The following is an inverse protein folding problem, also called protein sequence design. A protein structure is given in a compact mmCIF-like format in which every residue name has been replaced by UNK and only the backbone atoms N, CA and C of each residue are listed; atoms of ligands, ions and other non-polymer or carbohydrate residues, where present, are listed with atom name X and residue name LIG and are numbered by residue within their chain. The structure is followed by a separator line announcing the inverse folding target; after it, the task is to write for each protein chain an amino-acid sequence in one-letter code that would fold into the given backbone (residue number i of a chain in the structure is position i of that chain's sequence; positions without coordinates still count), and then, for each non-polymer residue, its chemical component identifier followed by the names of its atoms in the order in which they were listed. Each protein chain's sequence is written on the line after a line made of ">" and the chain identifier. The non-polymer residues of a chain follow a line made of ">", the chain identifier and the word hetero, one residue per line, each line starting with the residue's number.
data_IF_441281739017
#
_entry.id   IF_441281739017
#
_cell.length_a   1.000
_cell.length_b   1.000
_cell.length_c   1.000
_cell.angle_alpha   90.00
_cell.angle_beta   90.00
_cell.angle_gamma   90.00
#
_symmetry.space_group_name_H-M   'P 1'
#
loop_
_entity.id
_entity.type
_entity.pdbx_description
1 polymer ?
#
# COMPACT_ATOMS: atom_id res chain seq x y z
N UNK A 1 -32.03 -28.48 -22.64
CA UNK A 1 -30.84 -29.09 -22.11
C UNK A 1 -30.01 -27.74 -22.89
N UNK A 2 -29.95 -27.49 -23.73
CA UNK A 2 -28.72 -26.54 -24.36
C UNK A 2 -28.79 -24.89 -24.38
N UNK A 3 -30.31 -24.75 -24.01
CA UNK A 3 -30.36 -23.73 -23.93
C UNK A 3 -29.75 -22.88 -22.38
N UNK A 4 -30.19 -23.53 -21.10
CA UNK A 4 -29.94 -23.46 -19.61
C UNK A 4 -28.21 -23.61 -19.30
N UNK A 5 -27.48 -24.32 -20.33
CA UNK A 5 -25.84 -24.50 -20.32
C UNK A 5 -25.19 -22.96 -20.73
N UNK A 6 -25.80 -22.84 -22.00
CA UNK A 6 -25.42 -21.15 -22.64
C UNK A 6 -25.82 -20.24 -21.59
N UNK A 7 -26.52 -20.31 -20.83
CA UNK A 7 -27.41 -18.52 -19.77
C UNK A 7 -26.50 -19.15 -18.94
N UNK A 8 -26.33 -20.18 -17.90
CA UNK A 8 -25.40 -20.39 -17.02
C UNK A 8 -24.00 -20.09 -17.35
N UNK A 9 -23.48 -20.20 -18.75
CA UNK A 9 -21.68 -20.45 -19.34
C UNK A 9 -21.84 -18.75 -19.40
N UNK A 10 -22.57 -18.08 -19.49
CA UNK A 10 -22.62 -16.72 -19.70
C UNK A 10 -22.78 -15.74 -18.42
N UNK A 11 -23.93 -16.05 -17.57
CA UNK A 11 -23.63 -15.90 -16.16
C UNK A 11 -22.33 -15.91 -15.66
N UNK A 12 -21.74 -16.95 -15.65
CA UNK A 12 -20.33 -17.73 -15.43
C UNK A 12 -18.88 -16.44 -15.55
N UNK A 13 -19.31 -16.54 -16.88
CA UNK A 13 -18.57 -15.49 -18.13
C UNK A 13 -18.69 -13.72 -17.36
N UNK A 14 -20.09 -13.41 -17.05
CA UNK A 14 -20.33 -12.16 -16.54
C UNK A 14 -19.55 -11.87 -15.79
N UNK A 15 -19.98 -13.38 -13.96
CA UNK A 15 -19.26 -13.62 -12.81
C UNK A 15 -17.72 -13.13 -12.79
N UNK A 16 -17.25 -13.81 -14.09
CA UNK A 16 -15.97 -13.96 -14.32
C UNK A 16 -15.02 -12.32 -14.82
N UNK A 17 -16.06 -11.97 -15.58
CA UNK A 17 -15.32 -10.45 -15.75
C UNK A 17 -15.43 -9.53 -14.64
N UNK A 18 -16.74 -9.14 -13.57
CA UNK A 18 -16.32 -8.48 -12.67
C UNK A 18 -15.99 -8.99 -11.35
N UNK A 19 -15.65 -9.86 -11.02
CA UNK A 19 -14.30 -10.87 -10.16
C UNK A 19 -13.17 -10.51 -10.61
N UNK A 20 -13.20 -10.45 -11.82
CA UNK A 20 -11.57 -10.22 -12.65
C UNK A 20 -11.31 -8.91 -12.03
N UNK A 21 -11.77 -7.66 -12.33
CA UNK A 21 -11.16 -6.57 -11.81
C UNK A 21 -11.15 -6.89 -10.40
N UNK A 22 -11.64 -7.27 -9.42
CA UNK A 22 -11.72 -7.04 -8.10
C UNK A 22 -10.71 -8.36 -7.76
N UNK A 23 -10.31 -9.53 -8.37
CA UNK A 23 -9.46 -10.47 -8.40
C UNK A 23 -8.18 -10.00 -8.89
N UNK A 24 -7.83 -8.89 -9.35
CA UNK A 24 -6.55 -8.74 -9.53
C UNK A 24 -5.82 -7.73 -8.83
N UNK A 25 -6.81 -6.90 -8.19
CA UNK A 25 -6.31 -6.36 -7.12
C UNK A 25 -5.88 -6.89 -5.38
N UNK A 26 -6.81 -7.92 -5.24
CA UNK A 26 -6.58 -8.99 -4.28
C UNK A 26 -5.63 -9.90 -4.62
N UNK A 27 -5.03 -10.49 -6.11
CA UNK A 27 -4.07 -10.70 -6.45
C UNK A 27 -2.78 -9.88 -6.13
N UNK A 28 -2.47 -8.87 -6.73
CA UNK A 28 -1.56 -7.97 -6.37
C UNK A 28 -1.25 -7.76 -4.62
N UNK A 29 -2.32 -7.62 -3.90
CA UNK A 29 -2.31 -7.31 -2.60
C UNK A 29 -1.71 -8.25 -1.89
N UNK A 30 -1.77 -9.96 -2.64
CA UNK A 30 -1.63 -11.51 -2.10
C UNK A 30 0.08 -11.42 -2.17
N UNK A 31 0.72 -10.77 -3.51
CA UNK A 31 1.67 -11.02 -3.93
C UNK A 31 2.76 -9.79 -3.29
N UNK A 32 2.41 -8.69 -3.35
CA UNK A 32 3.10 -7.53 -2.32
C UNK A 32 3.27 -8.38 -0.72
N UNK A 33 2.21 -9.03 -0.25
CA UNK A 33 2.12 -9.11 1.14
C UNK A 33 3.16 -10.55 0.99
N UNK A 34 3.04 -11.82 0.29
CA UNK A 34 3.96 -12.61 0.56
C UNK A 34 5.98 -12.12 -0.22
N UNK A 35 5.62 -11.55 -0.99
CA UNK A 35 7.19 -10.94 -1.35
C UNK A 35 7.86 -10.22 0.15
N UNK A 36 6.52 -9.56 0.68
CA UNK A 36 7.09 -8.54 2.21
C UNK A 36 7.64 -10.08 3.15
N UNK A 37 6.57 -11.34 2.92
CA UNK A 37 6.86 -12.21 3.95
C UNK A 37 8.51 -13.10 3.71
N UNK A 38 8.36 -13.34 1.99
CA UNK A 38 9.78 -13.81 1.88
C UNK A 38 11.28 -13.22 1.95
N UNK A 39 11.14 -11.59 1.90
CA UNK A 39 12.02 -10.62 1.57
C UNK A 39 12.00 -10.69 3.67
N UNK A 40 11.22 -10.80 4.33
CA UNK A 40 11.49 -10.86 5.99
C UNK A 40 11.96 -11.81 6.51
N UNK A 41 11.55 -13.38 5.80
CA UNK A 41 12.15 -14.46 6.36
C UNK A 41 14.14 -15.04 5.58
N UNK A 42 14.10 -14.14 4.70
CA UNK A 42 15.43 -14.23 4.07
C UNK A 42 16.43 -13.31 5.31
N UNK A 43 15.75 -12.53 5.32
CA UNK A 43 16.78 -11.62 5.94
C UNK A 43 16.72 -11.63 7.78
N UNK A 44 15.80 -12.44 8.24
CA UNK A 44 15.76 -13.07 9.69
C UNK A 44 16.69 -14.46 9.54
N UNK A 45 16.85 -15.45 8.45
CA UNK A 45 17.38 -16.16 8.47
C UNK A 45 19.28 -16.20 8.10
N UNK A 46 19.38 -14.91 7.33
CA UNK A 46 20.93 -14.51 7.53
C UNK A 46 21.26 -13.66 7.80
N UNK A 47 20.73 -12.78 8.13
CA UNK A 47 21.35 -11.46 9.67
C UNK A 47 20.68 -11.93 10.84
N UNK A 48 19.49 -12.37 11.28
CA UNK A 48 19.04 -13.02 12.66
C UNK A 48 19.88 -13.84 12.98
N UNK A 49 20.42 -15.14 12.68
CA UNK A 49 21.83 -15.69 12.82
C UNK A 49 22.66 -15.72 13.11
N UNK A 50 23.11 -14.47 12.07
CA UNK A 50 24.49 -13.91 12.48
C UNK A 50 24.64 -13.22 13.68
N UNK A 51 23.31 -12.62 14.46
CA UNK A 51 23.18 -11.53 15.20
C UNK A 51 22.52 -12.22 16.67
N UNK A 52 22.20 -13.90 16.53
CA UNK A 52 22.05 -14.71 17.06
C UNK A 52 23.50 -15.43 18.01
N UNK A 53 24.39 -15.54 17.09
CA UNK A 53 25.68 -15.79 17.10
C UNK A 53 26.48 -15.38 17.89
N UNK A 54 26.58 -13.84 17.47
CA UNK A 54 26.97 -12.58 17.79
C UNK A 54 27.15 -12.20 19.44
N UNK A 55 25.82 -12.26 19.65
CA UNK A 55 24.87 -12.21 21.32
C UNK A 55 25.82 -13.43 22.13
N UNK A 56 26.73 -14.18 21.60
CA UNK A 56 27.09 -15.43 22.55
C UNK A 56 28.34 -14.68 23.27
N UNK A 57 28.74 -13.74 22.19
CA UNK A 57 30.10 -12.99 22.68
C UNK A 57 29.63 -11.91 24.08
N UNK A 58 29.69 -12.57 24.81
CA UNK A 58 29.11 -11.51 26.76
C UNK A 58 29.89 -11.25 27.30
N UNK A 59 30.84 -11.21 27.35
CA UNK A 59 32.22 -10.79 28.47
C UNK A 59 33.57 -10.54 27.60
N UNK A 60 33.48 -9.08 28.38
CA UNK A 60 34.86 -7.96 27.71
C UNK A 60 35.97 -8.19 28.59
N UNK A 61 36.81 -8.50 28.19
CA UNK A 61 37.76 -8.71 28.95
C UNK A 61 39.42 -7.53 28.26
N UNK A 62 40.22 -8.04 29.03
CA UNK A 62 41.66 -7.30 28.21
C UNK A 62 42.30 -8.47 27.74
N UNK A 63 42.93 -7.68 26.47
CA UNK A 63 43.87 -8.32 25.69
C UNK A 63 44.77 -7.75 25.04
N UNK A 64 45.97 -8.60 24.51
CA UNK A 64 47.12 -7.40 24.36
C UNK A 64 47.51 -8.07 22.66
N UNK A 65 47.62 -7.25 21.95
CA UNK A 65 47.75 -7.63 20.39
C UNK A 65 48.99 -7.69 20.26
N UNK A 66 49.26 -9.21 19.85
CA UNK A 66 50.33 -9.62 19.62
C UNK A 66 51.18 -9.51 17.75
N UNK A 67 50.26 -9.52 16.98
CA UNK A 67 50.21 -8.79 15.47
C UNK A 67 49.08 -8.57 14.50
N UNK A 68 49.32 -7.87 13.76
CA UNK A 68 48.04 -7.75 12.32
C UNK A 68 48.48 -7.42 11.37
N UNK A 69 47.70 -8.18 10.46
CA UNK A 69 47.91 -8.25 9.28
C UNK A 69 46.67 -8.80 8.41
N UNK A 70 46.93 -8.31 6.77
CA UNK A 70 45.65 -8.55 5.99
C UNK A 70 46.21 -9.81 5.23
N UNK A 71 45.80 -10.82 5.43
CA UNK A 71 45.76 -11.81 4.89
C UNK A 71 44.98 -12.04 3.66
N UNK A 72 45.69 -12.49 2.50
CA UNK A 72 44.87 -12.04 0.96
C UNK A 72 44.36 -13.92 0.90
N UNK A 73 43.02 -13.84 -0.13
CA UNK A 73 42.58 -15.00 -0.25
C UNK A 73 42.76 -16.30 -0.92
N UNK A 74 43.47 -16.97 -0.75
CA UNK A 74 43.80 -18.02 -1.18
C UNK A 74 43.32 -19.10 -2.46
N UNK A 75 41.94 -18.50 -2.89
CA UNK A 75 41.80 -18.52 -4.21
C UNK A 75 41.93 -17.24 -5.14
N UNK A 76 41.70 -16.02 -4.79
CA UNK A 76 42.12 -14.54 -5.18
C UNK A 76 42.24 -13.92 -4.96
N UNK A 77 44.30 -13.84 -4.74
CA UNK A 77 45.06 -13.34 -3.90
C UNK A 77 45.88 -11.95 -3.95
N UNK A 78 44.69 -11.51 -5.37
CA UNK A 78 44.94 -9.99 -5.45
C UNK A 78 43.67 -8.79 -5.25
N UNK A 79 42.51 -9.80 -5.48
CA UNK A 79 41.17 -8.87 -5.32
C UNK A 79 40.43 -8.95 -3.71
N UNK A 80 40.79 -10.48 -2.79
CA UNK A 80 40.24 -10.12 -1.37
C UNK A 80 41.20 -10.67 -0.31
N UNK A 81 40.69 -9.87 0.48
CA UNK A 81 41.95 -9.55 1.77
C UNK A 81 40.98 -9.85 3.06
N UNK A 82 41.20 -10.26 4.50
CA UNK A 82 40.91 -10.85 5.44
C UNK A 82 41.34 -9.98 6.52
N UNK A 83 40.85 -8.51 7.42
CA UNK A 83 41.44 -8.34 8.05
C UNK A 83 41.99 -9.23 9.36
N UNK A 84 43.28 -9.31 9.65
CA UNK A 84 43.60 -10.66 10.98
C UNK A 84 44.60 -9.98 11.81
N UNK A 85 44.22 -9.93 13.32
CA UNK A 85 44.70 -9.54 14.40
C UNK A 85 45.34 -10.57 15.37
N UNK A 86 46.35 -10.85 15.49
CA UNK A 86 46.42 -11.72 16.86
C UNK A 86 46.35 -11.29 17.95
N UNK A 87 45.61 -11.83 18.85
CA UNK A 87 45.76 -11.25 19.84
C UNK A 87 45.54 -12.48 21.45
N UNK A 88 46.32 -12.13 21.99
CA UNK A 88 46.42 -12.48 23.54
C UNK A 88 46.05 -12.38 24.84
N UNK A 89 45.13 -13.04 25.79
CA UNK A 89 44.40 -12.96 26.47
C UNK A 89 44.63 -14.00 27.54
N UNK A 90 44.17 -13.44 29.21
CA UNK A 90 43.78 -14.69 30.27
C UNK A 90 42.22 -14.50 30.94
N UNK A 91 41.98 -15.78 30.77
CA UNK A 91 40.76 -15.95 31.36
C UNK A 91 40.78 -17.31 32.06
N UNK A 92 39.81 -17.03 33.56
CA UNK A 92 40.35 -18.18 34.39
C UNK A 92 41.50 -18.39 34.90
N UNK A 93 42.67 -17.84 34.79
CA UNK A 93 43.72 -18.35 34.96
C UNK A 93 44.81 -18.97 33.51
N UNK A 94 43.97 -19.47 32.82
CA UNK A 94 44.74 -19.90 31.69
C UNK A 94 44.94 -18.65 30.37
N UNK A 95 45.85 -18.97 29.75
CA UNK A 95 46.04 -17.87 28.82
C UNK A 95 45.41 -18.64 27.09
N UNK A 96 45.17 -17.57 26.12
CA UNK A 96 44.11 -18.08 25.46
C UNK A 96 45.46 -16.82 24.19
N UNK A 97 45.77 -17.85 23.05
CA UNK A 97 45.99 -16.80 21.44
C UNK A 97 45.19 -17.45 20.70
N UNK A 98 44.53 -16.18 20.06
CA UNK A 98 43.60 -16.51 18.84
C UNK A 98 44.05 -15.66 17.68
N UNK A 99 43.81 -15.68 16.17
CA UNK A 99 43.74 -14.56 15.78
C UNK A 99 42.28 -14.70 14.64
N UNK A 100 41.95 -13.29 14.90
CA UNK A 100 40.90 -12.76 14.69
C UNK A 100 40.49 -11.13 14.64
N UNK A 101 39.53 -10.96 13.95
CA UNK A 101 38.92 -9.30 13.78
C UNK A 101 37.63 -9.58 14.32
N UNK A 102 36.77 -9.94 13.79
CA UNK A 102 35.18 -10.02 14.10
C UNK A 102 35.14 -11.56 13.72
N UNK A 103 33.49 -11.78 14.27
CA UNK A 103 32.95 -13.42 13.67
C UNK A 103 33.76 -14.31 12.52
N UNK A 104 33.17 -13.34 11.70
CA UNK A 104 33.35 -13.88 10.46
C UNK A 104 34.87 -14.40 10.24
N UNK A 105 36.05 -13.88 10.69
CA UNK A 105 37.42 -14.16 10.85
C UNK A 105 38.06 -15.15 11.34
N UNK A 106 37.03 -16.22 12.50
CA UNK A 106 36.98 -17.21 13.14
C UNK A 106 37.28 -18.35 12.63
N UNK A 107 36.54 -18.17 10.97
CA UNK A 107 37.03 -19.51 10.34
C UNK A 107 37.48 -19.46 9.62
N UNK A 108 38.30 -20.37 9.10
CA UNK A 108 39.91 -20.08 8.43
C UNK A 108 39.53 -19.48 6.80
N UNK A 109 38.30 -20.60 6.66
CA UNK A 109 37.86 -20.33 4.78
C UNK A 109 36.67 -18.90 4.60
N UNK A 110 36.36 -18.61 5.93
CA UNK A 110 35.20 -17.38 5.78
C UNK A 110 35.93 -15.96 5.92
N UNK A 111 35.61 -14.69 5.45
CA UNK A 111 35.85 -13.30 5.88
C UNK A 111 37.10 -12.94 4.94
N UNK A 112 37.23 -13.29 3.67
CA UNK A 112 37.63 -12.57 2.51
C UNK A 112 37.20 -12.21 1.85
N UNK A 113 36.30 -10.75 2.38
CA UNK A 113 34.91 -9.79 2.14
C UNK A 113 35.95 -8.43 1.36
N UNK A 114 36.68 -8.06 1.73
CA UNK A 114 37.62 -6.68 1.44
C UNK A 114 38.77 -6.40 0.66
N UNK A 115 38.96 -5.46 -0.36
CA UNK A 115 39.84 -4.81 -0.61
C UNK A 115 40.79 -4.40 -0.07
N UNK A 116 41.91 -4.43 -0.54
CA UNK A 116 43.40 -4.66 0.27
C UNK A 116 43.53 -3.21 0.92
N UNK A 117 42.96 -2.18 0.38
CA UNK A 117 42.78 -0.65 1.14
C UNK A 117 41.78 -0.65 2.58
N UNK A 118 40.76 -1.98 2.14
CA UNK A 118 39.85 -1.18 3.34
C UNK A 118 40.33 -2.47 4.16
N UNK A 119 41.27 -4.20 3.77
CA UNK A 119 41.36 -4.46 4.95
C UNK A 119 42.48 -3.51 6.00
N UNK A 120 43.67 -3.01 5.22
CA UNK A 120 44.43 -2.08 6.20
C UNK A 120 43.73 -1.25 6.61
N UNK A 121 42.92 -0.57 6.10
CA UNK A 121 42.26 0.56 7.12
C UNK A 121 41.39 -0.13 8.21
N UNK A 122 40.95 -1.35 8.30
CA UNK A 122 40.33 -1.44 9.57
C UNK A 122 41.19 -2.12 10.62
N UNK A 123 42.26 -2.80 10.16
CA UNK A 123 43.39 -3.19 11.27
C UNK A 123 44.28 -1.93 11.71
N UNK A 124 44.33 -0.71 10.98
CA UNK A 124 45.26 0.47 10.71
C UNK A 124 44.54 0.62 12.39
N UNK A 125 43.96 0.47 13.06
CA UNK A 125 43.73 0.96 14.65
C UNK A 125 44.35 0.46 15.93
N UNK A 126 44.95 -0.64 15.26
CA UNK A 126 45.47 -2.04 16.16
C UNK A 126 47.32 -1.87 16.03
N UNK A 127 48.07 -1.96 16.79
CA UNK A 127 49.38 -1.67 16.98
C UNK A 127 49.71 -2.93 18.15
N UNK A 128 50.83 -3.75 17.40
CA UNK A 128 51.54 -4.74 18.27
C UNK A 128 51.81 -4.09 19.98
N UNK A 129 51.34 -4.83 20.60
CA UNK A 129 51.76 -4.40 22.14
C UNK A 129 51.12 -3.32 22.89
N UNK A 130 49.59 -3.04 21.99
CA UNK A 130 48.93 -2.25 22.41
C UNK A 130 47.64 -3.25 23.46
N UNK A 131 47.27 -2.79 24.12
CA UNK A 131 46.51 -3.28 25.19
C UNK A 131 44.78 -2.83 24.88
N UNK A 132 44.35 -3.68 24.80
CA UNK A 132 42.66 -3.03 24.16
C UNK A 132 41.72 -4.01 25.04
N UNK A 133 40.18 -4.26 24.68
CA UNK A 133 39.03 -5.04 25.06
C UNK A 133 39.30 -5.84 23.57
N UNK A 134 38.67 -7.32 24.07
CA UNK A 134 38.19 -8.22 23.50
C UNK A 134 36.79 -8.85 23.82
N UNK A 135 35.87 -9.50 23.28
CA UNK A 135 34.80 -10.21 23.56
C UNK A 135 35.15 -11.33 23.28
N UNK A 136 34.53 -12.18 24.11
CA UNK A 136 34.91 -13.44 24.56
C UNK A 136 33.27 -14.70 24.92
N UNK A 137 33.89 -15.57 24.16
CA UNK A 137 32.66 -16.86 24.52
C UNK A 137 32.72 -17.33 25.61
N UNK A 138 31.50 -17.24 26.29
CA UNK A 138 31.80 -17.57 27.68
C UNK A 138 31.85 -19.26 27.57
N UNK A 139 31.00 -20.20 27.06
CA UNK A 139 30.86 -21.56 26.64
C UNK A 139 32.30 -22.00 25.86
N UNK A 140 32.69 -21.09 25.32
CA UNK A 140 34.12 -21.83 24.11
C UNK A 140 35.16 -20.49 24.62
N UNK A 141 36.08 -20.69 25.82
CA UNK A 141 36.90 -19.47 25.41
C UNK A 141 38.47 -19.27 24.75
N UNK A 142 38.09 -20.36 23.86
CA UNK A 142 39.42 -20.06 22.39
C UNK A 142 38.80 -18.89 21.63
N UNK A 143 37.73 -18.84 21.47
CA UNK A 143 36.51 -17.71 20.76
C UNK A 143 36.76 -16.67 20.76
N UNK A 144 37.65 -15.27 20.69
CA UNK A 144 37.41 -14.09 21.20
C UNK A 144 37.44 -12.74 20.24
N UNK A 145 36.74 -12.20 19.74
CA UNK A 145 36.54 -11.39 18.78
C UNK A 145 37.01 -9.95 19.35
N UNK A 146 37.71 -8.93 18.52
CA UNK A 146 37.92 -7.56 18.94
C UNK A 146 36.78 -6.40 18.71
N UNK A 147 35.95 -6.48 17.30
CA UNK A 147 35.03 -6.35 16.65
C UNK A 147 33.72 -6.74 16.87
N UNK A 148 33.07 -6.33 17.49
CA UNK A 148 31.28 -6.67 17.09
C UNK A 148 30.59 -6.08 15.99
N UNK A 149 30.12 -6.53 15.16
CA UNK A 149 29.40 -6.05 13.76
C UNK A 149 27.95 -5.04 14.36
N UNK A 150 27.98 -3.76 13.78
CA UNK A 150 26.94 -3.12 14.81
C UNK A 150 25.32 -3.77 13.85
N UNK A 151 24.21 -3.76 14.93
CA UNK A 151 22.83 -4.29 14.59
C UNK A 151 22.66 -3.62 14.04
N UNK A 152 22.76 -2.09 14.50
CA UNK A 152 21.85 -0.89 13.90
C UNK A 152 20.84 -1.21 12.16
N UNK A 153 21.57 -1.84 11.24
CA UNK A 153 21.29 -1.12 10.31
C UNK A 153 20.34 -2.63 9.74
N UNK A 154 20.58 -3.97 10.14
CA UNK A 154 20.12 -5.15 10.28
C UNK A 154 18.86 -4.62 10.37
N UNK A 155 18.22 -4.34 12.18
CA UNK A 155 17.18 -4.08 12.53
C UNK A 155 16.32 -2.65 11.38
N UNK A 156 17.04 -1.88 10.83
CA UNK A 156 16.03 -0.93 9.78
C UNK A 156 15.71 -1.51 8.94
N UNK A 157 16.78 -2.70 8.28
CA UNK A 157 15.94 -3.31 7.50
C UNK A 157 15.11 -4.10 7.47
N UNK A 158 14.53 -4.06 8.52
CA UNK A 158 13.47 -5.09 8.85
C UNK A 158 12.35 -4.12 9.01
N UNK A 159 12.97 -2.88 8.65
CA UNK A 159 11.30 -2.10 8.81
C UNK A 159 10.63 -2.20 7.49
N UNK A 160 11.35 -2.34 6.45
CA UNK A 160 10.56 -2.35 5.00
C UNK A 160 9.98 -3.51 4.70
N UNK A 161 9.61 -4.88 4.75
CA UNK A 161 9.10 -6.30 4.90
C UNK A 161 8.23 -6.11 5.54
N UNK A 162 8.08 -5.38 6.75
CA UNK A 162 7.55 -5.42 8.09
C UNK A 162 6.20 -4.52 7.35
N UNK A 163 6.45 -2.96 6.86
CA UNK A 163 5.67 -2.27 6.26
C UNK A 163 4.53 -2.93 5.46
N UNK A 164 5.84 -3.66 4.49
CA UNK A 164 4.89 -4.34 3.19
C UNK A 164 3.94 -5.19 3.40
N UNK A 165 4.39 -6.45 4.22
CA UNK A 165 3.30 -6.91 5.05
C UNK A 165 2.06 -6.61 5.99
N UNK A 166 2.43 -5.41 7.19
CA UNK A 166 1.41 -5.00 7.74
C UNK A 166 0.62 -4.03 6.76
N UNK A 167 0.67 -3.01 5.63
CA UNK A 167 -0.23 -2.34 4.96
C UNK A 167 -0.35 -3.30 3.82
N UNK A 168 -0.36 -4.34 3.01
CA UNK A 168 -0.76 -4.81 2.48
C UNK A 168 -1.42 -5.96 3.01
N UNK A 169 -1.37 -6.13 3.80
CA UNK A 169 -2.43 -7.26 5.10
C UNK A 169 -3.81 -6.73 5.18
N UNK A 170 -3.21 -5.28 6.14
CA UNK A 170 -4.58 -4.52 6.21
C UNK A 170 -5.36 -4.52 5.43
N UNK A 171 -5.05 -3.64 4.32
CA UNK A 171 -5.84 -3.30 2.78
C UNK A 171 -6.43 -4.92 2.25
N UNK A 172 -5.80 -5.91 2.40
CA UNK A 172 -6.41 -7.68 1.86
C UNK A 172 -7.37 -7.81 3.07
N UNK A 173 -7.22 -7.51 4.38
CA UNK A 173 -7.94 -8.52 5.43
C UNK A 173 -9.40 -7.56 5.20
N UNK A 174 -8.95 -6.05 5.12
CA UNK A 174 -10.19 -5.37 5.20
C UNK A 174 -11.56 -5.30 3.41
N UNK A 175 -10.58 -5.65 2.53
CA UNK A 175 -11.26 -6.13 1.42
C UNK A 175 -11.91 -7.52 1.64
N UNK A 176 -11.52 -8.33 2.55
CA UNK A 176 -11.89 -9.78 2.78
C UNK A 176 -12.79 -9.70 3.57
N UNK A 177 -13.01 -8.68 4.49
CA UNK A 177 -13.72 -8.71 5.31
C UNK A 177 -15.37 -7.82 4.46
N UNK A 178 -15.01 -6.76 4.16
CA UNK A 178 -15.94 -6.32 3.35
C UNK A 178 -16.92 -7.36 1.92
N UNK A 179 -16.11 -8.14 1.80
CA UNK A 179 -16.44 -9.31 0.91
C UNK A 179 -17.23 -10.45 1.82
N UNK A 180 -17.29 -10.68 3.14
CA UNK A 180 -17.45 -11.83 3.58
C UNK A 180 -18.39 -11.46 4.77
N UNK A 181 -18.37 -9.93 5.34
CA UNK A 181 -18.97 -9.48 6.15
C UNK A 181 -20.17 -8.42 5.88
N UNK A 182 -19.65 -7.89 4.86
CA UNK A 182 -20.77 -6.42 4.67
C UNK A 182 -22.31 -6.83 4.42
N UNK A 183 -23.16 -6.40 4.98
CA UNK A 183 -24.48 -6.47 5.20
C UNK A 183 -24.88 -6.61 3.89
N UNK A 184 -24.56 -5.10 3.00
CA UNK A 184 -24.80 -4.81 1.84
C UNK A 184 -24.26 -5.77 0.59
N UNK A 185 -23.10 -6.24 0.87
CA UNK A 185 -22.73 -7.61 -0.30
C UNK A 185 -23.83 -8.81 0.00
N UNK A 186 -24.11 -9.25 1.08
CA UNK A 186 -25.49 -9.88 1.50
C UNK A 186 -26.67 -10.05 0.75
N UNK A 187 -27.11 -9.02 1.06
CA UNK A 187 -28.43 -7.76 0.65
C UNK A 187 -28.74 -7.71 -0.59
N UNK A 188 -27.47 -7.79 -1.38
CA UNK A 188 -27.29 -7.37 -2.76
C UNK A 188 -27.56 -8.92 -4.08
N UNK A 189 -26.73 -9.45 -3.23
CA UNK A 189 -26.94 -11.26 -3.89
C UNK A 189 -28.54 -11.63 -3.93
N UNK A 190 -28.78 -11.43 -2.46
CA UNK A 190 -30.20 -11.62 -2.41
C UNK A 190 -31.55 -11.40 -3.19
N UNK A 191 -31.13 -10.05 -3.28
CA UNK A 191 -32.60 -9.23 -3.76
C UNK A 191 -32.23 -9.60 -5.41
N UNK A 192 -31.05 -9.36 -6.18
CA UNK A 192 -30.93 -9.66 -7.27
C UNK A 192 -31.53 -11.11 -8.37
N UNK A 193 -31.89 -11.84 -7.85
CA UNK A 193 -32.68 -13.18 -8.11
C UNK A 193 -34.08 -13.30 -7.95
N UNK A 194 -34.72 -11.95 -7.41
CA UNK A 194 -36.21 -11.87 -7.37
C UNK A 194 -36.79 -11.14 -8.11
N UNK A 195 -36.58 -9.97 -8.91
CA UNK A 195 -37.48 -9.29 -9.27
C UNK A 195 -37.21 -8.70 -10.60
N UNK A 196 -36.08 -8.62 -11.59
CA UNK A 196 -35.88 -8.02 -12.86
C UNK A 196 -35.49 -8.77 -13.47
N UNK A 197 -35.78 -9.22 -14.71
CA UNK A 197 -35.29 -9.38 -16.28
C UNK A 197 -33.56 -8.73 -16.37
N UNK A 198 -32.97 -9.48 -16.25
CA UNK A 198 -31.10 -9.20 -16.80
C UNK A 198 -30.95 -8.65 -18.06
N UNK A 199 -30.94 -7.60 -18.47
CA UNK A 199 -30.95 -7.30 -19.73
C UNK A 199 -29.49 -7.86 -19.82
N UNK A 200 -28.85 -8.48 -20.74
CA UNK A 200 -27.39 -8.50 -21.27
C UNK A 200 -26.88 -7.98 -21.38
N UNK A 201 -25.39 -7.31 -21.11
CA UNK A 201 -24.14 -6.51 -20.43
C UNK A 201 -25.17 -5.36 -19.76
N UNK A 202 -25.98 -5.20 -18.56
CA UNK A 202 -26.50 -4.39 -17.88
C UNK A 202 -25.44 -4.30 -16.28
N UNK A 203 -24.42 -3.62 -16.07
CA UNK A 203 -23.89 -3.81 -15.02
C UNK A 203 -24.92 -3.91 -13.86
N UNK A 204 -24.42 -5.23 -13.14
CA UNK A 204 -25.35 -5.51 -12.09
C UNK A 204 -24.70 -5.33 -10.81
N UNK A 205 -25.10 -3.81 -10.10
CA UNK A 205 -24.47 -3.40 -9.04
C UNK A 205 -25.19 -3.83 -7.69
N UNK A 206 -25.05 -4.40 -6.88
CA UNK A 206 -25.00 -4.85 -5.83
C UNK A 206 -26.30 -3.87 -4.91
N UNK A 207 -26.85 -3.30 -4.68
CA UNK A 207 -27.59 -2.62 -3.52
C UNK A 207 -28.19 -2.66 -2.09
N UNK A 208 -27.99 -2.19 -1.27
CA UNK A 208 -27.85 -2.55 0.19
C UNK A 208 -29.83 -1.95 0.18
N UNK A 209 -30.33 -2.26 0.91
CA UNK A 209 -31.28 -2.05 1.11
C UNK A 209 -31.35 -0.36 2.14
N UNK A 210 -32.28 -0.28 1.87
CA UNK A 210 -32.48 1.67 2.13
C UNK A 210 -32.62 1.45 3.61
N UNK A 211 -32.80 2.70 4.44
CA UNK A 211 -33.81 2.92 5.31
C UNK A 211 -34.57 3.67 5.33
N UNK A 212 -34.91 4.75 4.76
CA UNK A 212 -36.05 5.62 4.13
C UNK A 212 -36.63 5.28 2.79
N UNK A 213 -35.68 5.17 2.05
CA UNK A 213 -35.93 4.95 0.49
C UNK A 213 -35.62 3.15 -0.01
N UNK A 214 -36.42 2.49 -0.84
CA UNK A 214 -35.93 0.98 -1.61
C UNK A 214 -34.74 0.42 -1.37
N UNK A 215 -33.51 1.71 -1.70
CA UNK A 215 -32.87 1.33 -1.80
C UNK A 215 -31.14 1.82 -0.95
N UNK A 216 -30.21 1.59 -1.37
CA UNK A 216 -29.10 2.56 -0.72
C UNK A 216 -28.35 2.22 -1.84
N UNK A 217 -27.48 2.97 -2.07
CA UNK A 217 -26.64 2.92 -3.41
C UNK A 217 -24.98 3.34 -2.50
N UNK A 218 -24.43 2.19 -3.01
CA UNK A 218 -22.74 1.83 -2.74
C UNK A 218 -22.49 3.21 -3.38
N UNK A 219 -21.04 3.81 -3.10
CA UNK A 219 -20.23 4.66 -3.56
C UNK A 219 -19.33 3.99 -4.16
N UNK A 220 -18.78 4.05 -5.55
CA UNK A 220 -17.91 3.52 -6.75
C UNK A 220 -16.73 3.55 -5.83
N UNK A 221 -16.15 4.19 -5.19
CA UNK A 221 -14.85 4.38 -3.98
C UNK A 221 -15.01 4.58 -3.14
N UNK A 222 -14.78 3.27 -2.10
CA UNK A 222 -14.64 3.67 -1.00
C UNK A 222 -14.06 4.65 -0.17
N UNK A 223 -14.61 5.71 0.63
CA UNK A 223 -13.24 6.47 0.96
C UNK A 223 -12.29 5.66 1.80
N UNK A 224 -12.64 4.65 2.54
CA UNK A 224 -11.38 3.96 3.04
C UNK A 224 -10.17 3.50 2.19
N UNK A 225 -10.95 2.77 1.41
CA UNK A 225 -9.78 2.31 0.62
C UNK A 225 -8.81 3.31 -0.08
N UNK A 226 -9.53 4.54 -0.57
CA UNK A 226 -8.28 5.68 -1.24
C UNK A 226 -7.53 6.33 -0.47
N UNK A 227 -8.05 6.24 0.80
CA UNK A 227 -7.31 6.60 2.29
C UNK A 227 -6.02 5.91 2.49
N UNK A 228 -6.60 4.43 2.53
CA UNK A 228 -5.15 3.11 2.86
C UNK A 228 -4.24 3.16 1.72
N UNK A 229 -4.96 3.59 0.68
CA UNK A 229 -3.77 3.11 -0.50
C UNK A 229 -2.63 4.12 -0.95
N UNK A 230 -3.33 5.78 -0.62
CA UNK A 230 -2.55 6.85 -0.54
C UNK A 230 -1.87 6.67 0.85
N UNK A 231 -2.26 6.62 1.82
CA UNK A 231 -1.20 6.36 3.29
C UNK A 231 -0.14 5.66 3.06
N UNK A 232 -0.27 4.07 2.63
CA UNK A 232 0.39 3.31 1.76
C UNK A 232 1.49 3.57 1.03
N UNK A 233 1.11 3.81 0.19
CA UNK A 233 2.25 5.02 -1.26
C UNK A 233 2.98 5.66 -0.49
N UNK A 234 2.51 6.81 0.89
CA UNK A 234 3.39 7.57 1.55
C UNK A 234 4.24 6.85 2.43
N UNK A 235 4.16 5.70 2.88
CA UNK A 235 4.75 5.33 3.58
C UNK A 235 5.99 4.61 3.30
N UNK A 236 5.52 3.90 2.14
CA UNK A 236 6.87 3.08 1.49
C UNK A 236 7.26 4.22 1.16
N UNK A 237 6.94 4.99 0.37
CA UNK A 237 8.19 6.02 -0.60
C UNK A 237 9.00 6.86 0.94
N UNK A 238 8.41 7.06 1.88
CA UNK A 238 9.05 8.05 2.93
C UNK A 238 10.30 6.69 3.29
N UNK A 239 9.61 5.46 3.82
CA UNK A 239 10.61 4.90 4.65
C UNK A 239 12.08 4.64 3.90
N UNK A 240 11.43 3.78 2.46
CA UNK A 240 12.58 3.66 1.50
C UNK A 240 13.69 4.51 1.36
N UNK A 241 12.80 5.75 1.01
CA UNK A 241 14.18 7.02 0.92
C UNK A 241 14.88 7.54 1.99
N UNK A 242 14.17 7.69 2.91
CA UNK A 242 14.95 7.89 4.93
C UNK A 242 16.56 6.47 4.84
N UNK A 243 15.49 5.21 4.80
CA UNK A 243 16.63 4.22 4.46
C UNK A 243 17.93 4.21 3.57
N UNK A 244 17.47 4.16 2.36
CA UNK A 244 18.50 4.89 1.77
C UNK A 244 19.54 6.04 1.64
N UNK A 245 18.83 6.86 2.26
CA UNK A 245 19.43 8.29 2.54
C UNK A 245 20.10 8.05 3.62
N UNK A 246 20.25 7.50 4.33
CA UNK A 246 20.43 6.68 6.11
C UNK A 246 21.56 5.93 5.48
N UNK A 247 21.58 5.21 4.92
CA UNK A 247 22.55 4.12 4.35
C UNK A 247 24.15 4.53 3.52
N UNK A 248 23.56 5.66 2.32
CA UNK A 248 24.31 6.00 1.93
C UNK A 248 25.53 7.11 2.57
N UNK A 249 24.58 8.14 3.73
CA UNK A 249 25.48 8.72 4.16
C UNK A 249 26.60 8.43 5.33
N UNK A 250 25.95 7.01 5.87
CA UNK A 250 27.26 6.05 6.88
C UNK A 250 28.10 5.46 5.83
N UNK A 251 27.92 5.29 4.93
CA UNK A 251 29.02 4.65 4.32
C UNK A 251 29.90 5.89 2.82
N UNK A 252 29.48 7.19 3.24
CA UNK A 252 30.24 8.04 2.47
C UNK A 252 31.86 8.42 3.65
N UNK A 253 32.49 7.61 2.76
CA UNK A 253 34.08 8.27 3.38
C UNK A 253 34.58 9.27 2.94
N UNK A 254 34.31 10.03 1.89
CA UNK A 254 34.91 11.01 1.66
C UNK A 254 34.11 12.61 1.66
N UNK A 255 34.34 13.23 2.15
CA UNK A 255 33.39 14.58 1.40
C UNK A 255 32.73 15.24 0.49
N UNK A 256 33.18 14.19 -0.24
CA UNK A 256 32.59 14.43 -1.54
C UNK A 256 31.28 13.20 -1.68
N UNK A 257 31.34 12.99 -1.47
CA UNK A 257 30.29 11.13 -1.14
C UNK A 257 29.31 11.96 -0.02
N UNK A 258 29.86 12.56 0.67
CA UNK A 258 28.25 13.14 1.73
C UNK A 258 27.97 14.02 1.17
N UNK A 259 28.38 14.92 0.60
CA UNK A 259 27.43 16.12 -0.31
C UNK A 259 26.62 15.82 -0.95
N UNK A 260 27.68 14.43 -2.39
CA UNK A 260 26.42 13.77 -2.90
C UNK A 260 25.32 13.19 -2.56
N UNK A 261 25.17 12.27 -1.45
CA UNK A 261 24.75 11.91 -0.30
C UNK A 261 23.51 12.21 -0.10
N UNK A 262 23.97 13.64 0.84
CA UNK A 262 23.11 14.83 1.10
C UNK A 262 22.17 15.67 -0.17
N UNK A 263 22.46 15.87 -1.39
CA UNK A 263 22.36 16.20 -2.49
C UNK A 263 20.98 15.33 -3.13
N UNK A 264 21.18 14.22 -3.00
CA UNK A 264 20.58 12.96 -3.49
C UNK A 264 19.12 12.22 -2.60
N UNK A 265 19.39 12.64 -1.29
CA UNK A 265 18.54 12.74 0.05
C UNK A 265 17.60 13.63 0.14
N UNK A 266 18.12 15.30 0.01
CA UNK A 266 17.00 16.05 0.09
C UNK A 266 16.13 15.92 -1.31
N UNK A 267 16.73 15.21 -2.41
CA UNK A 267 15.46 15.32 -3.12
C UNK A 267 14.26 14.19 -3.00
N UNK A 268 15.04 13.03 -2.89
CA UNK A 268 13.89 11.88 -2.72
C UNK A 268 13.08 11.92 -1.17
N UNK A 269 13.86 12.91 0.44
CA UNK A 269 13.13 13.00 0.65
C UNK A 269 11.72 14.35 0.87
N UNK A 270 12.37 15.20 -0.24
CA UNK A 270 12.01 16.22 -0.42
C UNK A 270 10.65 16.05 -1.39
N UNK A 271 10.38 14.83 -1.96
CA UNK A 271 9.28 14.31 -2.86
C UNK A 271 8.16 13.44 -2.04
N UNK A 272 9.01 12.58 -0.96
CA UNK A 272 8.35 12.19 0.33
C UNK A 272 7.64 13.35 1.60
N UNK A 273 7.72 14.21 1.87
CA UNK A 273 7.57 15.32 2.41
C UNK A 273 6.54 16.11 1.23
N UNK A 274 6.36 16.17 0.24
CA UNK A 274 5.23 16.56 -1.01
C UNK A 274 4.75 15.25 -0.59
N UNK A 275 4.61 14.17 -0.56
CA UNK A 275 3.25 13.01 -0.77
C UNK A 275 2.43 13.11 0.76
N UNK A 276 3.24 13.45 1.56
CA UNK A 276 2.96 13.77 3.10
C UNK A 276 1.64 14.71 3.22
N UNK A 277 2.35 15.61 2.62
CA UNK A 277 1.68 16.86 2.64
C UNK A 277 0.65 16.97 1.86
N UNK A 278 0.16 15.96 0.83
CA UNK A 278 -0.61 16.28 0.06
C UNK A 278 -1.60 14.86 0.31
N UNK A 279 -1.32 13.70 1.17
CA UNK A 279 -2.41 13.07 1.87
C UNK A 279 -2.91 13.40 3.06
N UNK A 280 -2.48 14.39 3.80
CA UNK A 280 -2.63 15.25 4.75
C UNK A 280 -3.61 16.56 4.40
N UNK A 281 -3.64 17.07 3.54
CA UNK A 281 -4.59 17.56 2.74
C UNK A 281 -5.63 16.87 2.20
N UNK A 282 -5.58 15.89 1.79
CA UNK A 282 -6.59 14.47 1.22
C UNK A 282 -7.62 14.02 2.60
N UNK A 283 -7.14 14.21 3.35
CA UNK A 283 -7.23 13.44 4.22
C UNK A 283 -7.74 14.22 5.47
N UNK A 284 -8.03 15.61 5.20
CA UNK A 284 -8.48 16.93 6.07
C UNK A 284 -9.67 16.70 5.45
N UNK A 285 -9.70 16.86 4.16
CA UNK A 285 -11.04 16.76 3.30
C UNK A 285 -12.13 15.71 3.31
N UNK A 286 -11.37 14.79 3.37
CA UNK A 286 -11.98 13.70 3.56
C UNK A 286 -13.06 13.28 5.03
N UNK A 287 -12.39 13.29 5.91
CA UNK A 287 -12.63 14.13 7.46
C UNK A 287 -13.69 15.09 7.48
N UNK A 288 -13.64 16.27 6.79
CA UNK A 288 -14.51 17.33 6.94
C UNK A 288 -15.35 17.11 5.90
N UNK A 289 -15.80 16.62 5.34
CA UNK A 289 -16.84 15.61 4.29
C UNK A 289 -17.65 14.94 4.95
N UNK A 290 -17.19 14.32 6.08
CA UNK A 290 -18.36 13.21 7.04
C UNK A 290 -18.82 11.78 6.01
N UNK A 291 -19.53 11.39 6.57
CA UNK A 291 -20.14 10.10 6.24
C UNK A 291 -21.38 10.61 5.42
N UNK A 292 -21.40 10.03 3.95
CA UNK A 292 -22.52 10.60 3.27
C UNK A 292 -23.11 9.06 2.82
N UNK A 293 -24.39 8.87 2.82
CA UNK A 293 -25.22 8.21 2.35
C UNK A 293 -26.62 8.52 1.09
N UNK A 294 -26.25 7.87 -0.01
CA UNK A 294 -27.27 7.97 -0.69
C UNK A 294 -28.31 7.16 -0.73
N UNK A 295 -29.53 7.36 -0.78
CA UNK A 295 -30.64 6.49 -0.85
C UNK A 295 -31.99 7.16 -2.37
N UNK A 296 -32.03 6.24 -2.85
CA UNK A 296 -32.96 6.21 -4.56
C UNK A 296 -34.00 5.62 -3.97
N UNK A 297 -35.36 5.37 -4.41
CA UNK A 297 -36.46 5.44 -4.21
C UNK A 297 -36.69 4.06 -5.69
N UNK A 298 -36.36 3.94 -6.58
CA UNK A 298 -36.56 2.88 -7.78
C UNK A 298 -35.36 2.73 -8.21
N UNK A 299 -34.66 1.56 -8.46
CA UNK A 299 -33.70 0.69 -9.39
C UNK A 299 -34.01 -0.17 -9.99
N UNK A 300 -33.79 -0.43 -11.26
CA UNK A 300 -33.42 0.05 -11.97
C UNK A 300 -34.21 1.65 -11.83
N UNK A 301 -33.54 2.48 -13.15
CA UNK A 301 -34.17 4.08 -13.56
C UNK A 301 -34.96 3.54 -14.47
N UNK A 302 -35.61 4.26 -14.50
CA UNK A 302 -36.67 4.45 -16.40
C UNK A 302 -36.74 5.80 -16.61
N UNK A 303 -36.31 6.03 -18.28
CA UNK A 303 -36.45 7.26 -18.36
C UNK A 303 -37.94 7.89 -18.72
N UNK A 304 -37.11 9.24 -18.21
CA UNK A 304 -38.83 9.83 -18.13
C UNK A 304 -39.33 9.63 -16.98
N UNK A 305 -39.39 8.74 -16.13
CA UNK A 305 -39.91 8.61 -14.63
C UNK A 305 -38.93 9.72 -13.86
N UNK A 306 -40.41 10.01 -12.71
CA UNK A 306 -39.80 10.45 -11.29
C UNK A 306 -38.91 9.71 -10.51
N UNK A 307 -37.81 10.01 -9.94
CA UNK A 307 -37.00 9.45 -8.81
C UNK A 307 -37.06 10.36 -7.22
N UNK A 308 -37.34 9.44 -6.85
CA UNK A 308 -36.73 10.72 -5.23
C UNK A 308 -35.39 10.33 -4.72
N UNK A 309 -34.48 10.88 -3.78
CA UNK A 309 -33.42 10.50 -3.39
C UNK A 309 -33.62 11.04 -1.75
N UNK A 310 -32.58 10.52 -1.33
CA UNK A 310 -32.87 11.08 0.08
C UNK A 310 -30.89 11.42 0.35
N UNK A 311 -30.58 12.06 0.21
CA UNK A 311 -29.03 12.49 0.93
C UNK A 311 -29.11 12.33 2.61
N UNK A 312 -28.01 11.45 2.80
CA UNK A 312 -27.78 11.50 4.18
C UNK A 312 -26.25 12.27 4.63
N UNK A 313 -25.87 13.26 5.32
CA UNK A 313 -24.63 13.60 5.72
C UNK A 313 -24.50 13.60 7.43
N UNK A 314 -23.58 12.71 7.68
CA UNK A 314 -23.19 12.59 9.08
C UNK A 314 -22.21 12.52 9.59
N UNK A 315 -21.80 13.44 10.85
CA UNK A 315 -20.33 13.78 10.97
C UNK A 315 -20.62 15.73 11.08
N UNK A 316 -19.70 15.72 11.91
CA UNK A 316 -18.75 17.73 11.23
C UNK A 316 -18.86 18.04 9.96
N UNK A 317 -19.53 18.32 9.38
CA UNK A 317 -19.82 19.28 7.93
C UNK A 317 -19.60 20.39 8.01
N UNK A 318 -18.94 21.06 7.17
CA UNK A 318 -18.85 22.50 7.06
C UNK A 318 -18.88 23.12 5.69
N UNK A 319 -19.67 23.15 4.64
CA UNK A 319 -19.49 23.57 3.31
C UNK A 319 -19.96 24.50 2.79
N UNK A 320 -19.50 24.72 1.94
CA UNK A 320 -20.38 26.55 1.11
C UNK A 320 -21.27 25.88 0.38
N UNK A 321 -20.97 25.47 -0.10
CA UNK A 321 -21.81 24.47 -1.13
C UNK A 321 -22.01 23.00 -1.22
N UNK A 322 -23.27 22.38 -1.30
CA UNK A 322 -23.71 21.10 -1.90
C UNK A 322 -24.03 21.01 -3.03
N UNK A 323 -23.75 20.41 -4.03
CA UNK A 323 -24.47 20.24 -5.34
C UNK A 323 -24.53 18.89 -5.35
N UNK A 324 -25.52 18.48 -6.04
CA UNK A 324 -25.93 17.02 -6.89
C UNK A 324 -26.09 16.62 -8.17
N UNK A 325 -25.35 16.07 -8.99
CA UNK A 325 -25.38 16.13 -10.33
C UNK A 325 -25.71 14.62 -10.98
N UNK A 326 -26.53 14.65 -11.92
CA UNK A 326 -26.35 13.33 -12.90
C UNK A 326 -25.46 13.49 -13.59
N UNK A 327 -24.91 12.04 -13.99
CA UNK A 327 -23.79 12.08 -14.95
C UNK A 327 -24.09 11.09 -15.97
N UNK A 328 -23.92 11.03 -17.37
CA UNK A 328 -23.56 9.47 -18.15
C UNK A 328 -22.46 9.88 -18.41
N UNK A 329 -21.34 8.92 -18.02
CA UNK A 329 -20.02 8.99 -18.91
C UNK A 329 -20.09 7.80 -20.48
N UNK A 330 -19.81 7.89 -21.37
CA UNK A 330 -19.35 7.09 -22.39
C UNK A 330 -17.75 6.37 -22.42
N UNK A 331 -17.42 5.24 -21.89
CA UNK A 331 -16.60 5.28 -22.10
C UNK A 331 -15.81 4.14 -23.43
N UNK A 332 -14.90 4.42 -24.27
CA UNK A 332 -14.10 3.84 -25.52
C UNK A 332 -12.93 3.18 -25.04
N UNK A 333 -13.04 1.63 -25.37
CA UNK A 333 -11.28 1.16 -24.87
C UNK A 333 -10.98 0.61 -26.57
N UNK A 334 -9.95 0.98 -27.04
CA UNK A 334 -9.24 0.62 -27.94
C UNK A 334 -7.80 0.26 -27.79
N UNK A 335 -7.44 -0.96 -28.70
CA UNK A 335 -6.14 -1.34 -28.88
C UNK A 335 -5.40 -0.16 -29.88
N UNK A 336 -4.50 0.49 -29.89
CA UNK A 336 -3.58 1.10 -30.89
C UNK A 336 -2.32 0.92 -30.96
N UNK A 337 -1.30 -0.65 -31.65
CA UNK A 337 -0.75 -1.25 -31.64
C UNK A 337 -0.14 -2.16 -30.49
N UNK A 338 0.23 -1.73 -29.30
CA UNK A 338 0.66 -2.45 -28.17
C UNK A 338 0.06 -1.72 -27.02
N UNK A 339 -0.10 -0.73 -26.97
CA UNK A 339 -1.01 0.36 -26.54
C UNK A 339 -2.96 -0.07 -26.33
N UNK A 340 -3.06 -0.16 -25.22
CA UNK A 340 -4.52 -0.15 -24.43
C UNK A 340 -4.88 1.58 -24.17
N UNK A 341 -5.98 1.80 -25.21
CA UNK A 341 -6.22 3.26 -25.09
C UNK A 341 -7.85 3.47 -24.61
N UNK A 342 -7.94 4.25 -23.49
CA UNK A 342 -8.92 4.56 -22.85
C UNK A 342 -9.80 6.11 -23.30
N UNK A 343 -10.33 5.67 -23.86
CA UNK A 343 -11.38 7.82 -24.10
C UNK A 343 -12.67 7.62 -23.40
N UNK A 344 -12.75 8.78 -22.32
CA UNK A 344 -13.94 9.22 -21.76
C UNK A 344 -14.81 10.29 -22.05
N UNK A 345 -15.74 10.23 -22.50
CA UNK A 345 -16.68 11.19 -22.70
C UNK A 345 -18.10 11.45 -21.48
N UNK A 346 -17.50 12.71 -20.83
CA UNK A 346 -19.41 13.15 -20.16
C UNK A 346 -20.07 13.20 -21.30
N UNK A 347 -21.40 12.57 -21.72
CA UNK A 347 -22.25 12.61 -22.81
C UNK A 347 -23.18 13.52 -22.18
N UNK A 348 -23.52 13.78 -20.86
CA UNK A 348 -24.74 14.26 -20.08
C UNK A 348 -24.37 14.73 -18.21
N UNK A 349 -24.95 15.72 -17.95
CA UNK A 349 -24.34 16.24 -16.66
C UNK A 349 -25.97 17.23 -16.40
N UNK A 350 -26.04 17.42 -15.50
CA UNK A 350 -27.61 18.17 -15.06
C UNK A 350 -27.12 18.28 -13.58
N UNK A 351 -27.60 19.28 -12.53
CA UNK A 351 -27.95 19.23 -11.76
C UNK A 351 -29.26 18.77 -10.89
N UNK A 352 -29.13 18.32 -9.85
CA UNK A 352 -30.27 17.51 -9.37
C UNK A 352 -30.62 18.47 -8.39
N UNK A 353 -29.23 18.50 -7.77
CA UNK A 353 -29.99 19.79 -6.24
C UNK A 353 -28.47 20.31 -6.22
N UNK A 354 -29.00 21.83 -5.17
CA UNK A 354 -27.92 22.67 -4.80
C UNK A 354 -28.16 23.01 -3.61
N UNK A 355 -27.45 23.21 -2.50
CA UNK A 355 -27.59 23.93 -0.98
C UNK A 355 -26.48 24.67 -0.67
N UNK A 356 -26.78 25.98 -0.34
CA UNK A 356 -25.80 26.87 0.09
C UNK A 356 -25.31 26.66 1.28
N UNK A 357 -24.43 27.02 2.30
CA UNK A 357 -24.59 27.24 3.63
C UNK A 357 -25.10 25.64 4.64
N UNK A 358 -23.96 24.77 4.02
CA UNK A 358 -24.27 23.37 4.88
C UNK A 358 -23.70 23.45 6.34
N UNK A 359 -24.22 23.42 7.27
CA UNK A 359 -23.39 23.10 8.79
C UNK A 359 -24.53 21.92 9.19
N UNK A 360 -23.65 21.12 9.64
CA UNK A 360 -23.82 19.25 10.26
C UNK A 360 -23.07 19.65 11.42
N UNK A 361 -23.69 19.59 12.67
CA UNK A 361 -23.22 19.05 13.97
C UNK A 361 -22.66 18.01 13.77
N UNK A 362 -21.23 17.35 15.01
CA UNK A 362 -20.99 16.06 15.02
C UNK A 362 -22.01 15.27 15.31
N UNK A 363 -23.37 15.42 16.36
CA UNK A 363 -24.35 14.75 16.19
C UNK A 363 -25.14 14.49 15.85
N UNK A 364 -25.49 15.12 15.01
CA UNK A 364 -26.81 15.43 13.60
C UNK A 364 -26.43 14.70 12.17
N UNK A 365 -27.89 14.47 12.16
CA UNK A 365 -27.85 13.83 10.70
C UNK A 365 -28.57 14.50 9.61
N UNK A 366 -27.94 15.94 8.79
CA UNK A 366 -28.78 16.40 7.95
C UNK A 366 -29.08 15.48 6.94
N UNK A 367 -30.89 15.71 6.43
CA UNK A 367 -31.40 14.74 5.37
C UNK A 367 -31.73 15.77 4.25
N UNK A 368 -30.84 15.70 3.38
CA UNK A 368 -31.65 16.47 2.50
C UNK A 368 -32.39 15.23 1.60
N UNK A 369 -33.83 15.66 0.94
CA UNK A 369 -34.80 14.87 0.34
C UNK A 369 -34.79 16.02 -1.05
N UNK A 370 -34.79 15.31 -2.53
CA UNK A 370 -34.83 15.63 -3.55
C UNK A 370 -35.81 14.85 -4.61
N UNK A 371 -36.20 15.43 -5.52
CA UNK A 371 -36.60 14.70 -6.78
C UNK A 371 -36.14 14.97 -8.55
N UNK A 372 -35.42 13.92 -8.90
CA UNK A 372 -35.45 14.22 -10.57
C UNK A 372 -36.22 13.49 -11.42
N UNK A 373 -36.23 13.61 -12.56
CA UNK A 373 -36.29 13.53 -13.47
C UNK A 373 -35.58 12.77 -14.41
N UNK A 374 -35.11 11.66 -15.05
CA UNK A 374 -34.32 11.18 -16.01
C UNK A 374 -34.70 11.63 -17.34
N UNK A 375 -33.84 12.14 -17.99
CA UNK A 375 -34.10 12.06 -19.57
C UNK A 375 -35.12 11.23 -20.74
N UNK A 376 -35.84 11.60 -21.06
CA UNK A 376 -36.95 10.63 -21.63
C UNK A 376 -36.00 9.95 -22.98
N UNK A 377 -34.87 10.62 -23.47
CA UNK A 377 -33.96 9.92 -24.50
C UNK A 377 -32.83 9.28 -23.63
N UNK A 378 -32.60 9.19 -22.41
CA UNK A 378 -31.47 8.64 -21.53
C UNK A 378 -31.32 7.28 -22.42
N UNK A 379 -29.28 7.21 -22.61
CA UNK A 379 -28.93 5.96 -23.00
C UNK A 379 -29.15 5.03 -21.78
N UNK A 380 -29.44 3.87 -22.33
CA UNK A 380 -29.63 2.69 -21.32
C UNK A 380 -28.03 2.72 -20.50
N UNK A 381 -27.86 2.66 -18.87
CA UNK A 381 -26.47 1.52 -19.03
C UNK A 381 -26.14 0.15 -19.66
N UNK A 382 -24.74 0.27 -20.22
CA UNK A 382 -24.53 -1.12 -20.91
C UNK A 382 -23.36 -1.08 -20.66
N UNK A 383 -22.43 -2.08 -20.68
CA UNK A 383 -21.04 -2.68 -20.82
C UNK A 383 -20.68 -3.86 -21.95
N UNK A 384 -20.01 -3.60 -22.06
CA UNK A 384 -19.02 -4.41 -23.20
C UNK A 384 -17.47 -4.89 -23.19
N UNK A 385 -16.87 -5.45 -23.96
CA UNK A 385 -15.19 -5.24 -23.62
C UNK A 385 -14.71 -3.77 -24.52
N UNK A 386 -15.20 -3.28 -24.81
CA UNK A 386 -14.50 -2.28 -25.67
C UNK A 386 -15.46 -0.86 -25.23
N UNK A 387 -16.99 -0.87 -25.22
CA UNK A 387 -17.50 0.61 -24.42
C UNK A 387 -18.83 0.32 -23.56
N UNK A 388 -18.60 0.95 -22.91
CA UNK A 388 -19.38 1.23 -21.60
C UNK A 388 -20.15 2.57 -21.48
N UNK A 389 -21.49 2.53 -21.34
CA UNK A 389 -22.17 3.91 -20.79
C UNK A 389 -22.68 3.46 -19.43
N UNK A 390 -22.45 4.18 -18.39
CA UNK A 390 -22.12 4.59 -17.14
C UNK A 390 -23.15 5.74 -16.35
N UNK A 391 -23.94 5.47 -15.84
CA UNK A 391 -24.85 6.69 -15.29
C UNK A 391 -24.43 6.76 -13.89
N UNK A 392 -24.04 8.46 -13.23
CA UNK A 392 -23.62 8.40 -11.71
C UNK A 392 -24.48 9.44 -10.93
N UNK A 393 -24.93 9.38 -10.25
CA UNK A 393 -25.38 10.96 -9.24
C UNK A 393 -23.73 10.99 -8.49
N UNK A 394 -23.57 12.06 -8.90
CA UNK A 394 -21.91 12.74 -8.18
C UNK A 394 -22.59 13.67 -7.46
N UNK A 395 -22.23 13.49 -5.80
CA UNK A 395 -22.48 14.54 -4.50
C UNK A 395 -21.42 15.04 -4.64
N UNK A 396 -20.99 16.37 -4.50
CA UNK A 396 -20.04 17.41 -4.38
C UNK A 396 -20.10 18.63 -3.57
N UNK A 397 -19.24 18.46 -2.20
CA UNK A 397 -19.15 19.65 -1.26
C UNK A 397 -18.09 20.28 -2.11
N UNK A 398 -18.31 21.75 -1.43
CA UNK A 398 -17.38 22.29 -2.29
C UNK A 398 -16.70 23.52 -0.27
N UNK A 399 -16.12 23.14 0.25
CA UNK A 399 -15.42 23.92 1.65
C UNK A 399 -15.32 25.66 1.15
N UNK A 400 -15.15 26.48 2.79
CA UNK A 400 -14.80 27.76 2.72
C UNK A 400 -13.08 28.05 2.44
N UNK A 401 -12.32 26.59 2.59
CA UNK A 401 -10.84 26.70 2.15
C UNK A 401 -10.88 26.72 0.39
N UNK A 402 -11.65 26.49 0.12
CA UNK A 402 -11.56 26.32 -1.58
C UNK A 402 -11.48 24.73 -2.04
N UNK A 403 -11.36 23.87 -0.71
CA UNK A 403 -11.58 22.48 -1.31
C UNK A 403 -12.22 22.05 -1.61
N UNK A 404 -12.64 20.76 -1.88
CA UNK A 404 -13.59 20.04 -2.60
C UNK A 404 -13.20 18.41 -2.54
N UNK A 405 -14.46 17.78 -2.05
CA UNK A 405 -14.82 16.50 -1.89
C UNK A 405 -16.10 15.62 -2.67
N UNK A 406 -15.93 14.97 -3.45
CA UNK A 406 -16.83 14.45 -4.48
C UNK A 406 -16.88 13.20 -4.22
N UNK A 407 -18.31 12.35 -4.22
CA UNK A 407 -18.51 10.85 -4.12
C UNK A 407 -19.50 10.72 -4.83
N UNK A 408 -19.07 9.55 -5.89
CA UNK A 408 -19.71 9.31 -7.22
C UNK A 408 -20.82 8.15 -6.75
N UNK A 409 -21.64 7.64 -7.02
CA UNK A 409 -22.53 6.98 -6.30
C UNK A 409 -23.08 6.10 -8.15
N UNK A 410 -23.34 4.93 -8.43
CA UNK A 410 -23.18 4.46 -9.71
C UNK A 410 -24.81 3.67 -9.63
N UNK A 411 -25.55 4.10 -10.87
CA UNK A 411 -26.79 3.74 -11.09
C UNK A 411 -27.11 3.37 -12.28
N UNK A 412 -28.04 2.30 -12.43
CA UNK A 412 -28.68 1.49 -13.33
C UNK A 412 -29.85 2.39 -14.15
N UNK A 413 -29.73 2.60 -15.59
CA UNK A 413 -30.67 3.18 -16.68
C UNK A 413 -31.23 1.95 -17.25
N UNK A 414 -32.20 1.72 -16.96
CA UNK A 414 -32.57 0.53 -18.32
C UNK A 414 -33.40 1.69 -19.21
N UNK A 415 -33.10 0.67 -20.47
CA UNK A 415 -34.33 0.99 -21.91
C UNK A 415 -35.36 1.51 -21.72
N UNK A 416 -36.29 2.48 -22.34
CA UNK A 416 -37.40 2.56 -22.07
C UNK A 416 -38.17 1.13 -22.70
N UNK A 417 -39.23 0.56 -21.72
CA UNK A 417 -40.43 -0.49 -22.31
C UNK A 417 -41.15 -0.45 -23.09
N UNK A 418 -41.14 -0.81 -23.83
CA UNK A 418 -42.46 -0.47 -24.66
C UNK A 418 -43.74 -0.64 -23.69
N UNK A 419 -44.32 0.14 -23.93
CA UNK A 419 -45.96 -0.20 -23.46
C UNK A 419 -46.35 -1.49 -23.75
N UNK A 420 -46.65 -2.55 -23.02
CA UNK A 420 -47.54 -3.81 -23.30
C UNK A 420 -48.77 -3.08 -24.04
N UNK A 421 -48.52 -3.98 -24.75
CA UNK A 421 -50.28 -3.55 -25.60
C UNK A 421 -51.59 -3.91 -25.57
#
# INVERSE_FOLDING_TARGET
>A
MTEDLKSKAQEWLQFAYLAQWRFSEVLALSIVCALGVVILTVHLLTWGVQTYQESKFLRQIPCVIDGVAARPDPENPTEYFRPEVKISYEFEGESFTTTTYDRQTLTDDEGFVYDHKEALLRIAPFCPGQKTLCWIRVDDPTQAVLVKSSPLWGWLFLIIPTLLIFSAGSLLAARLYDRLFSEEARASVKKQRTRYPTLPNVPDEGTAPGVALAYRLTPRVRPSFSMWSRAFGVCVWNVASWTIFLGVLTTAETRGDFWSACAFGAVFCGVGVVFARRFFSFFRTVRSAGAMELEISTLPILPGRKIRFNLFLRGRVSAKRLDVFLTCEEVARFVQGTNSITHRYEAYSAPLFTRYGVEVPSHETLVEKFTAITPIGAAPSFVSEHNEISWRVVVKLEFADGGSYSRDYDVIVYPFLPKER
#
